data_IF_187074239680
#
_entry.id   IF_187074239680
#
_cell.length_a   1.000
_cell.length_b   1.000
_cell.length_c   1.000
_cell.angle_alpha   90.00
_cell.angle_beta   90.00
_cell.angle_gamma   90.00
#
_symmetry.space_group_name_H-M   'P 1'
#
loop_
_entity.id
_entity.type
_entity.pdbx_description
1 polymer ?
#
# COMPACT_ATOMS: atom_id res chain seq x y z
N UNK A 1 16.19 -0.87 16.81
CA UNK A 1 15.62 -1.83 16.54
C UNK A 1 16.40 -2.58 15.12
N UNK A 2 16.81 -3.80 14.97
CA UNK A 2 17.19 -4.21 13.87
C UNK A 2 16.14 -4.86 12.84
N UNK A 3 16.55 -4.47 11.91
CA UNK A 3 15.37 -5.06 10.71
C UNK A 3 15.66 -6.44 10.22
N UNK A 4 15.36 -7.45 9.80
CA UNK A 4 15.52 -8.34 8.87
C UNK A 4 14.71 -8.40 8.03
N UNK A 5 15.26 -9.16 6.35
CA UNK A 5 14.76 -9.49 5.57
C UNK A 5 15.00 -10.81 4.95
N UNK A 6 13.68 -11.25 4.27
CA UNK A 6 13.37 -12.45 4.29
C UNK A 6 12.62 -12.92 2.87
N UNK A 7 12.75 -14.00 2.31
CA UNK A 7 11.72 -14.04 0.79
C UNK A 7 10.73 -15.53 1.30
N UNK A 8 9.48 -14.97 1.31
CA UNK A 8 8.26 -15.65 1.29
C UNK A 8 7.92 -16.30 -0.07
N UNK A 9 8.51 -17.77 -0.04
CA UNK A 9 7.87 -18.14 -1.60
C UNK A 9 6.46 -19.04 -1.45
N UNK A 10 5.92 -18.15 -2.47
CA UNK A 10 4.12 -18.42 -1.98
C UNK A 10 3.69 -19.73 -3.19
N UNK A 11 4.90 -20.34 -3.97
CA UNK A 11 4.50 -21.47 -5.11
C UNK A 11 4.47 -20.71 -6.47
N UNK A 12 4.13 -19.62 -6.55
CA UNK A 12 3.60 -18.66 -7.75
C UNK A 12 4.83 -17.29 -7.79
N UNK A 13 5.03 -17.25 -6.94
CA UNK A 13 6.57 -15.64 -6.62
C UNK A 13 6.94 -16.07 -5.31
N UNK A 14 8.51 -15.66 -5.40
CA UNK A 14 8.99 -14.88 -4.02
C UNK A 14 8.69 -13.59 -3.64
N UNK A 15 7.81 -13.32 -2.79
CA UNK A 15 8.04 -11.68 -1.91
C UNK A 15 8.94 -11.25 -0.82
N UNK A 16 9.84 -10.22 -1.42
CA UNK A 16 10.21 -10.07 -0.13
C UNK A 16 9.41 -9.33 1.56
N UNK A 17 10.05 -9.22 2.53
CA UNK A 17 9.10 -9.45 3.71
C UNK A 17 10.38 -8.36 4.41
N UNK A 18 10.24 -7.12 5.18
CA UNK A 18 11.01 -6.53 6.19
C UNK A 18 9.99 -7.15 7.28
N UNK A 19 11.00 -7.28 8.40
CA UNK A 19 10.35 -8.11 9.57
C UNK A 19 11.05 -7.27 10.91
N UNK A 20 10.37 -7.28 12.11
CA UNK A 20 10.76 -6.70 13.54
C UNK A 20 9.92 -7.41 14.48
N UNK A 21 11.00 -7.94 15.09
CA UNK A 21 10.09 -8.54 16.27
C UNK A 21 9.39 -7.75 16.89
N UNK A 22 8.05 -8.32 17.55
CA UNK A 22 7.34 -7.76 18.70
C UNK A 22 8.59 -7.86 19.87
N UNK A 23 7.46 -7.43 20.96
CA UNK A 23 8.12 -7.37 22.27
C UNK A 23 8.26 -8.84 22.89
N UNK A 24 7.53 -9.94 22.61
CA UNK A 24 7.47 -11.21 22.51
C UNK A 24 6.72 -12.31 21.76
N UNK A 25 7.10 -13.17 22.37
CA UNK A 25 7.13 -14.31 20.90
C UNK A 25 5.41 -14.62 20.15
N UNK A 26 4.36 -13.95 21.29
CA UNK A 26 3.19 -14.20 21.28
C UNK A 26 2.71 -13.08 20.91
N UNK A 27 3.24 -11.88 20.47
CA UNK A 27 3.00 -10.37 20.05
C UNK A 27 2.16 -10.69 18.78
N UNK A 28 0.67 -10.15 18.30
CA UNK A 28 0.01 -9.88 17.50
C UNK A 28 0.82 -9.64 16.27
N UNK A 29 0.44 -10.11 15.28
CA UNK A 29 1.17 -9.97 13.97
C UNK A 29 0.56 -9.13 13.11
N UNK A 30 1.22 -8.39 12.79
CA UNK A 30 0.67 -6.95 11.52
C UNK A 30 1.82 -7.24 10.53
N UNK A 31 0.90 -6.70 9.06
CA UNK A 31 1.33 -6.72 8.14
C UNK A 31 1.09 -5.48 7.76
N UNK A 32 2.09 -5.03 6.69
CA UNK A 32 2.21 -3.45 6.47
C UNK A 32 2.35 -4.08 4.43
N UNK A 33 0.95 -3.39 4.20
CA UNK A 33 1.04 -3.21 2.89
C UNK A 33 1.29 -2.01 1.66
N UNK A 34 2.30 -1.60 1.22
CA UNK A 34 2.47 -0.70 0.48
C UNK A 34 1.97 -0.07 -1.16
N UNK A 35 2.03 1.24 -1.14
CA UNK A 35 1.10 1.68 -2.38
C UNK A 35 1.21 1.58 -3.91
N UNK A 36 1.44 1.63 -4.78
CA UNK A 36 1.94 1.62 -6.07
C UNK A 36 3.28 2.13 -6.39
N UNK A 37 3.95 1.74 -7.02
CA UNK A 37 5.28 2.39 -7.16
C UNK A 37 6.18 2.31 -6.24
N UNK A 38 6.01 1.96 -4.99
CA UNK A 38 6.36 2.03 -3.74
C UNK A 38 7.08 0.82 -3.32
N UNK A 39 7.74 0.35 -1.90
CA UNK A 39 8.36 -0.13 -0.80
C UNK A 39 7.99 -0.13 0.28
N UNK A 40 8.59 -1.50 0.96
CA UNK A 40 8.21 -1.82 2.41
C UNK A 40 8.81 -0.16 3.05
N UNK A 41 9.93 0.46 2.52
CA UNK A 41 10.38 1.53 3.36
C UNK A 41 9.21 2.19 3.35
N UNK A 42 8.17 2.85 3.04
CA UNK A 42 7.10 3.80 3.15
C UNK A 42 6.40 4.19 4.51
N UNK A 43 6.97 2.50 5.18
CA UNK A 43 6.08 2.47 6.90
C UNK A 43 7.49 2.66 7.57
N UNK A 44 8.52 3.10 7.21
CA UNK A 44 9.77 3.65 8.29
C UNK A 44 9.35 4.19 9.05
N UNK A 45 8.81 4.84 8.98
CA UNK A 45 8.22 6.19 9.91
C UNK A 45 7.31 5.90 11.18
N UNK A 46 6.91 4.41 10.59
CA UNK A 46 5.82 4.05 11.91
C UNK A 46 6.08 2.64 11.98
N UNK A 47 7.13 1.50 11.78
CA UNK A 47 8.08 0.69 12.31
C UNK A 47 8.30 0.78 13.85
N UNK A 48 8.63 1.80 14.16
CA UNK A 48 9.55 1.77 14.93
C UNK A 48 9.22 1.97 17.01
N UNK A 49 8.03 1.96 16.64
CA UNK A 49 6.88 2.45 17.25
C UNK A 49 5.77 1.55 17.20
N UNK A 50 5.51 0.86 16.23
CA UNK A 50 4.27 -0.12 16.14
C UNK A 50 5.15 -1.57 16.82
N UNK A 51 6.30 -1.47 16.61
CA UNK A 51 6.81 -3.14 17.01
C UNK A 51 7.33 -2.85 18.66
N UNK A 52 6.97 -2.01 19.58
CA UNK A 52 6.34 -2.16 20.88
C UNK A 52 5.29 -2.75 20.94
N UNK A 53 4.32 -2.92 20.41
CA UNK A 53 3.39 -3.66 20.65
C UNK A 53 2.79 -4.80 19.61
N UNK A 54 3.61 -4.99 18.26
CA UNK A 54 3.70 -6.06 17.70
C UNK A 54 4.65 -6.30 16.46
N UNK A 55 4.72 -7.82 16.50
CA UNK A 55 5.59 -8.28 15.76
C UNK A 55 5.31 -8.02 13.90
N UNK A 56 5.88 -7.49 13.52
CA UNK A 56 5.21 -6.41 11.99
C UNK A 56 6.65 -7.07 11.16
N UNK A 57 5.67 -7.04 9.63
CA UNK A 57 6.12 -7.60 8.51
C UNK A 57 5.77 -7.04 7.44
N UNK A 58 6.29 -5.62 6.89
CA UNK A 58 6.00 -5.04 5.68
C UNK A 58 6.42 -5.92 4.38
N UNK A 59 5.63 -5.87 3.35
CA UNK A 59 5.78 -6.79 2.65
C UNK A 59 5.95 -5.85 0.87
N UNK A 60 7.17 -6.07 0.47
CA UNK A 60 7.02 -6.07 -1.02
C UNK A 60 5.92 -6.63 -2.59
N UNK A 61 5.21 -5.71 -2.70
CA UNK A 61 4.03 -6.48 -3.78
C UNK A 61 4.67 -6.45 -5.19
N UNK A 62 4.64 -7.61 -5.18
CA UNK A 62 4.50 -8.27 -6.65
C UNK A 62 5.31 -7.14 -7.58
N UNK A 63 6.67 -6.95 -8.34
CA UNK A 63 6.64 -5.88 -9.21
C UNK A 63 7.31 -4.54 -8.66
N UNK A 64 7.49 -4.89 -7.49
CA UNK A 64 7.99 -3.66 -6.51
C UNK A 64 8.96 -3.81 -5.57
N UNK A 65 9.52 -3.51 -5.44
CA UNK A 65 10.89 -3.71 -4.38
C UNK A 65 11.60 -4.72 -4.85
N UNK A 66 11.81 -5.39 -3.74
CA UNK A 66 12.68 -6.81 -4.16
C UNK A 66 11.86 -8.18 -4.63
N UNK A 67 10.63 -7.66 -4.36
CA UNK A 67 9.81 -9.11 -4.70
C UNK A 67 9.68 -9.48 -6.48
N UNK A 68 9.08 -11.19 -6.64
CA UNK A 68 9.30 -10.94 -7.70
C UNK A 68 8.69 -10.24 -8.74
N UNK A 69 8.70 -10.66 -10.45
CA UNK A 69 8.52 -9.98 -11.38
C UNK A 69 7.28 -9.85 -11.51
N UNK A 70 6.88 -8.90 -12.97
CA UNK A 70 5.03 -9.30 -12.81
C UNK A 70 5.32 -10.41 -14.49
N UNK A 71 4.17 -10.82 -13.88
CA UNK A 71 3.95 -12.15 -15.32
C UNK A 71 3.21 -11.91 -16.38
N UNK A 72 2.81 -11.53 -17.28
CA UNK A 72 2.00 -11.33 -18.56
C UNK A 72 0.33 -11.58 -18.35
N UNK A 73 0.04 -11.97 -17.55
CA UNK A 73 -1.24 -12.21 -17.29
C UNK A 73 -1.52 -11.36 -15.30
N UNK A 74 -0.57 -11.45 -14.92
CA UNK A 74 -0.77 -10.32 -13.74
C UNK A 74 -2.01 -9.10 -13.76
N UNK A 75 -3.14 -9.54 -13.06
CA UNK A 75 -4.41 -8.55 -12.64
C UNK A 75 -3.81 -7.91 -11.44
N UNK A 76 -4.94 -6.43 -11.08
CA UNK A 76 -4.86 -6.17 -9.49
C UNK A 76 -5.22 -7.31 -8.57
N UNK A 77 -5.84 -8.35 -8.74
CA UNK A 77 -6.20 -9.42 -7.67
C UNK A 77 -4.95 -10.35 -7.75
N UNK A 78 -4.24 -10.57 -8.59
CA UNK A 78 -2.93 -11.33 -9.08
C UNK A 78 -2.03 -10.62 -7.47
N UNK A 79 -2.30 -9.13 -6.88
CA UNK A 79 -1.59 -9.00 -5.43
C UNK A 79 -2.36 -9.07 -4.28
N UNK A 80 -3.54 -9.25 -4.85
CA UNK A 80 -4.23 -9.83 -3.16
C UNK A 80 -4.54 -11.34 -2.78
N UNK A 81 -3.89 -12.16 -4.29
CA UNK A 81 -4.06 -13.70 -3.96
C UNK A 81 -2.26 -13.51 -4.00
N UNK A 82 -1.52 -13.33 -4.07
CA UNK A 82 0.46 -13.22 -3.56
C UNK A 82 0.20 -13.09 -1.60
N UNK A 83 -0.29 -11.90 -1.53
CA UNK A 83 -0.75 -11.69 -0.08
C UNK A 83 -1.45 -12.39 0.59
N UNK A 84 -2.50 -13.20 0.47
CA UNK A 84 -3.37 -13.71 0.89
C UNK A 84 -2.60 -15.58 0.45
N UNK A 85 -1.91 -15.62 -0.07
CA UNK A 85 -1.13 -16.85 -0.09
C UNK A 85 0.53 -17.01 0.63
N UNK A 86 0.92 -15.52 0.76
CA UNK A 86 2.25 -15.49 1.94
C UNK A 86 1.71 -15.39 3.11
N UNK A 87 0.51 -15.38 3.84
CA UNK A 87 0.17 -15.14 5.21
C UNK A 87 -0.10 -16.30 5.81
N UNK A 88 0.25 -17.29 5.51
CA UNK A 88 0.30 -18.73 6.33
C UNK A 88 1.49 -19.25 6.55
N UNK A 89 2.53 -18.30 5.88
CA UNK A 89 3.99 -18.31 5.95
C UNK A 89 4.46 -17.25 6.68
N UNK A 90 4.05 -16.64 6.89
CA UNK A 90 3.96 -14.99 8.29
C UNK A 90 4.09 -15.28 9.54
N UNK A 91 1.95 -16.04 9.70
CA UNK A 91 1.72 -16.33 10.92
C UNK A 91 0.74 -17.71 10.98
N UNK A 92 0.62 -18.35 12.23
CA UNK A 92 -0.36 -19.22 12.53
C UNK A 92 -1.81 -19.12 12.40
N UNK A 93 -2.02 -17.78 12.72
CA UNK A 93 -3.18 -17.03 13.14
C UNK A 93 -3.74 -16.06 12.41
N UNK A 94 -4.67 -15.47 12.22
CA UNK A 94 -5.70 -14.06 11.68
C UNK A 94 -4.79 -12.82 11.92
N UNK A 95 -4.06 -12.23 10.80
CA UNK A 95 -3.41 -11.17 11.44
C UNK A 95 -4.17 -9.64 11.23
N UNK A 96 -3.18 -8.65 11.76
CA UNK A 96 -4.20 -7.45 11.49
C UNK A 96 -2.89 -6.70 10.08
N UNK A 97 -4.39 -6.11 9.24
CA UNK A 97 -3.57 -5.78 8.48
C UNK A 97 -3.72 -4.22 8.09
N UNK A 98 -2.45 -3.97 7.45
CA UNK A 98 -2.53 -2.23 7.15
C UNK A 98 -2.18 -1.73 5.49
N UNK A 99 -3.10 -0.78 5.03
CA UNK A 99 -2.13 -1.21 3.50
C UNK A 99 -2.54 0.58 2.95
N UNK A 100 -1.84 0.84 2.24
CA UNK A 100 -2.22 2.13 1.81
C UNK A 100 -2.08 1.97 0.16
N UNK A 101 -2.97 3.50 -0.40
CA UNK A 101 -3.62 3.26 -1.67
C UNK A 101 -3.72 1.94 -2.35
N UNK A 102 -2.91 1.47 -3.44
CA UNK A 102 -3.09 0.14 -4.00
C UNK A 102 -3.30 -1.06 -2.62
N UNK A 103 -2.29 -0.78 -1.28
CA UNK A 103 -2.16 -1.74 -0.77
C UNK A 103 -3.31 -1.62 0.42
N UNK A 104 -4.16 -0.49 0.00
CA UNK A 104 -5.23 -0.62 1.05
C UNK A 104 -6.44 -1.50 0.32
N UNK A 105 -6.25 -1.17 -1.16
CA UNK A 105 -6.98 -2.05 -2.21
C UNK A 105 -6.76 -3.27 -1.49
N UNK A 106 -5.67 -3.60 -1.63
CA UNK A 106 -4.88 -5.24 -1.59
C UNK A 106 -5.36 -5.97 -0.11
N UNK A 107 -5.39 -5.31 0.68
CA UNK A 107 -5.74 -5.27 2.07
C UNK A 107 -7.70 -5.53 1.91
N UNK A 108 -8.51 -4.86 1.42
CA UNK A 108 -9.70 -4.64 1.34
C UNK A 108 -10.07 -6.30 0.76
N UNK A 109 -9.66 -6.71 -0.24
CA UNK A 109 -9.53 -8.13 -1.28
C UNK A 109 -9.29 -9.16 -0.27
N UNK A 110 -7.92 -8.87 0.08
CA UNK A 110 -7.84 -10.08 1.26
C UNK A 110 -8.96 -10.37 2.55
N UNK A 111 -9.44 -9.39 2.99
CA UNK A 111 -10.32 -9.13 4.35
C UNK A 111 -11.67 -10.00 3.87
N UNK A 112 -11.94 -9.40 2.55
CA UNK A 112 -13.41 -9.54 1.96
C UNK A 112 -13.17 -11.50 1.21
N UNK A 113 -12.02 -11.92 0.63
CA UNK A 113 -12.37 -12.63 0.65
C UNK A 113 -11.42 -14.24 1.15
N UNK A 114 -10.62 -13.50 2.05
CA UNK A 114 -9.85 -14.65 3.14
C UNK A 114 -10.41 -13.95 4.34
N UNK A 115 -11.38 -13.93 5.33
CA UNK A 115 -12.07 -13.89 6.00
C UNK A 115 -10.97 -14.16 7.30
N UNK A 116 -10.46 -15.42 6.98
CA UNK A 116 -10.15 -16.14 8.07
C UNK A 116 -9.03 -15.90 8.63
N UNK A 117 -8.33 -15.34 7.34
CA UNK A 117 -6.78 -14.55 7.71
C UNK A 117 -6.46 -13.14 8.36
N UNK A 118 -7.24 -12.60 8.59
CA UNK A 118 -7.46 -11.50 8.68
C UNK A 118 -8.50 -11.04 10.38
N UNK A 119 -7.57 -10.81 10.99
CA UNK A 119 -8.30 -10.31 12.29
C UNK A 119 -9.00 -8.89 12.50
N UNK A 120 -7.91 -7.69 11.62
CA UNK A 120 -8.60 -6.32 11.63
C UNK A 120 -7.66 -5.78 10.62
N UNK A 121 -9.21 -4.54 10.28
CA UNK A 121 -7.97 -4.27 9.05
C UNK A 121 -7.33 -2.30 9.16
N UNK A 122 -6.75 -1.76 9.10
CA UNK A 122 -6.49 -0.23 8.56
C UNK A 122 -6.12 -0.30 6.76
N UNK A 123 -7.19 0.70 6.52
CA UNK A 123 -7.14 1.11 5.13
C UNK A 123 -7.33 2.33 4.81
N UNK A 124 -5.72 3.08 4.78
CA UNK A 124 -5.32 4.48 4.28
C UNK A 124 -5.42 5.05 2.99
N UNK A 125 -6.26 5.67 2.45
CA UNK A 125 -6.70 5.91 1.05
C UNK A 125 -6.87 4.93 0.77
N UNK A 126 -7.34 4.01 0.97
CA UNK A 126 -7.72 2.71 -0.17
C UNK A 126 -8.01 3.26 -1.64
N UNK A 127 -7.84 2.57 -2.33
CA UNK A 127 -7.83 2.68 -4.41
C UNK A 127 -9.39 2.12 -4.19
N UNK A 128 -10.54 2.52 -4.41
CA UNK A 128 -12.01 2.26 -4.28
C UNK A 128 -12.51 2.21 -5.67
N UNK A 129 -11.73 2.50 -6.70
CA UNK A 129 -12.39 2.42 -8.10
C UNK A 129 -12.55 3.94 -8.37
N UNK A 130 -12.77 4.97 -8.03
CA UNK A 130 -12.97 6.11 -8.10
C UNK A 130 -11.84 6.96 -7.56
N UNK A 131 -11.94 8.11 -7.83
CA UNK A 131 -10.66 8.87 -7.79
C UNK A 131 -11.34 10.46 -7.64
N UNK A 132 -10.64 11.16 -6.75
CA UNK A 132 -10.79 12.54 -6.40
C UNK A 132 -11.10 13.36 -7.55
N UNK A 133 -11.58 14.27 -7.94
CA UNK A 133 -11.61 15.07 -9.58
C UNK A 133 -9.77 15.70 -9.11
N UNK A 134 -9.42 15.92 -8.40
CA UNK A 134 -8.05 16.28 -8.36
C UNK A 134 -6.87 15.52 -8.67
N UNK A 135 -7.35 14.54 -8.24
CA UNK A 135 -6.68 13.15 -9.00
C UNK A 135 -6.72 12.45 -10.36
N UNK A 136 -8.49 12.28 -10.80
CA UNK A 136 -9.03 12.48 -12.05
C UNK A 136 -8.09 12.98 -13.15
N UNK A 137 -7.96 14.56 -12.71
CA UNK A 137 -7.25 15.43 -13.90
C UNK A 137 -5.77 15.43 -13.56
N UNK A 138 -5.18 15.24 -12.73
CA UNK A 138 -3.33 14.47 -12.99
C UNK A 138 -3.26 13.43 -13.53
N UNK A 139 -4.36 12.35 -13.62
CA UNK A 139 -4.19 11.18 -14.10
C UNK A 139 -4.15 11.52 -15.95
N UNK A 140 -5.10 11.84 -16.27
CA UNK A 140 -5.44 12.47 -17.49
C UNK A 140 -4.65 13.06 -18.10
N UNK A 141 -3.58 14.42 -17.96
CA UNK A 141 -2.82 14.99 -17.79
C UNK A 141 -1.49 14.35 -18.72
N UNK A 142 -1.38 12.19 -18.31
CA UNK A 142 -0.07 12.76 -18.25
C UNK A 142 -0.04 10.85 -19.00
N UNK A 143 -0.72 10.43 -20.19
CA UNK A 143 -0.07 8.89 -20.22
C UNK A 143 0.99 9.13 -21.25
N UNK A 144 1.51 9.81 -21.68
CA UNK A 144 2.78 10.06 -22.38
C UNK A 144 4.24 9.87 -21.29
N UNK A 145 3.62 10.40 -20.15
CA UNK A 145 4.47 10.12 -18.79
C UNK A 145 4.92 8.80 -18.13
N UNK A 146 3.92 8.11 -18.00
CA UNK A 146 3.64 6.80 -18.00
C UNK A 146 4.80 6.07 -18.77
N UNK A 147 5.15 6.22 -20.31
CA UNK A 147 5.83 5.45 -20.68
C UNK A 147 7.33 6.43 -20.93
N UNK A 148 7.14 7.23 -20.62
CA UNK A 148 8.68 7.77 -20.49
C UNK A 148 8.93 7.06 -19.23
N UNK A 149 8.57 6.94 -18.16
CA UNK A 149 8.88 6.89 -16.61
C UNK A 149 9.10 5.29 -17.22
N UNK A 150 8.62 4.63 -17.77
CA UNK A 150 8.62 3.26 -18.03
C UNK A 150 10.69 2.94 -18.87
N UNK A 151 10.48 4.14 -19.80
CA UNK A 151 11.80 4.11 -20.38
C UNK A 151 12.91 4.42 -19.58
N UNK A 152 12.85 5.14 -19.04
CA UNK A 152 13.88 5.86 -17.99
C UNK A 152 14.19 5.09 -16.94
N UNK A 153 12.99 3.98 -16.52
CA UNK A 153 13.49 2.75 -15.90
C UNK A 153 14.01 1.92 -16.44
N UNK A 154 13.62 1.31 -17.44
CA UNK A 154 14.92 0.42 -17.94
C UNK A 154 16.16 0.96 -18.71
N UNK A 155 16.07 2.22 -18.95
CA UNK A 155 17.67 2.88 -18.89
C UNK A 155 18.89 2.87 -17.80
N UNK A 156 17.82 2.81 -16.62
CA UNK A 156 18.81 3.47 -15.57
C UNK A 156 19.71 2.03 -15.08
N UNK A 157 21.02 2.47 -15.02
CA UNK A 157 21.83 1.48 -14.71
C UNK A 157 21.91 1.37 -12.62
N UNK A 158 21.40 2.68 -12.30
CA UNK A 158 21.57 3.09 -10.80
C UNK A 158 20.45 3.52 -10.24
N UNK A 159 20.07 3.58 -9.05
CA UNK A 159 19.12 4.82 -8.57
C UNK A 159 19.05 6.36 -8.61
N UNK A 160 20.34 6.98 -8.81
CA UNK A 160 21.14 7.88 -9.33
C UNK A 160 20.65 8.21 -10.29
N UNK A 161 20.29 7.00 -11.48
CA UNK A 161 20.62 8.15 -12.98
C UNK A 161 18.92 8.32 -12.95
N UNK A 162 17.69 8.40 -12.19
CA UNK A 162 16.54 8.52 -11.91
C UNK A 162 16.36 9.39 -11.04
N UNK A 163 17.35 10.41 -10.47
CA UNK A 163 17.04 11.60 -9.79
C UNK A 163 16.96 12.77 -10.27
N UNK A 164 17.07 12.70 -11.57
CA UNK A 164 16.79 13.96 -12.40
C UNK A 164 15.40 13.73 -13.07
N UNK A 165 15.09 12.73 -13.05
CA UNK A 165 13.17 12.58 -13.82
C UNK A 165 12.66 12.69 -12.55
N UNK A 166 12.89 12.00 -11.47
CA UNK A 166 12.13 12.06 -9.82
C UNK A 166 11.79 13.65 -9.52
N UNK A 167 12.84 14.39 -9.64
CA UNK A 167 13.24 15.55 -9.31
C UNK A 167 12.45 17.07 -10.16
N UNK A 168 12.04 16.56 -11.46
CA UNK A 168 10.92 17.11 -12.04
C UNK A 168 9.84 16.66 -11.75
N UNK A 169 9.52 15.56 -11.27
CA UNK A 169 7.78 15.22 -11.16
C UNK A 169 7.52 15.53 -9.94
N UNK A 170 8.24 15.90 -8.52
CA UNK A 170 8.89 15.98 -7.54
C UNK A 170 9.08 17.41 -7.38
N UNK A 171 8.57 18.47 -7.93
CA UNK A 171 9.23 20.07 -7.34
C UNK A 171 9.20 20.21 -6.15
N UNK A 172 9.96 20.39 -5.19
CA UNK A 172 10.33 20.85 -3.64
C UNK A 172 10.49 19.84 -3.02
N UNK A 173 10.35 18.69 -2.88
CA UNK A 173 10.56 17.20 -2.43
C UNK A 173 11.74 17.58 -1.72
N UNK A 174 12.47 17.00 -0.86
CA UNK A 174 13.76 16.82 -0.27
C UNK A 174 14.72 16.57 -1.16
N UNK A 175 15.70 16.23 -0.62
CA UNK A 175 17.08 15.19 -1.32
C UNK A 175 17.09 13.93 -1.21
N UNK A 176 16.63 13.89 0.25
CA UNK A 176 16.30 12.67 0.93
C UNK A 176 14.69 12.08 0.23
N UNK A 177 13.92 12.57 0.07
CA UNK A 177 12.78 12.06 -0.56
C UNK A 177 13.02 11.57 -2.31
N UNK A 178 13.52 12.74 -2.70
CA UNK A 178 13.85 12.43 -3.91
C UNK A 178 15.02 11.41 -4.56
N UNK A 179 16.00 11.07 -3.25
CA UNK A 179 16.41 9.36 -3.66
C UNK A 179 15.67 8.21 -2.95
N UNK A 180 15.11 8.66 -2.09
CA UNK A 180 14.38 7.35 -1.98
C UNK A 180 13.02 7.02 -3.50
N UNK A 181 12.49 7.81 -3.85
CA UNK A 181 11.71 7.93 -4.88
C UNK A 181 12.20 7.17 -5.81
N UNK A 182 13.33 7.21 -5.92
CA UNK A 182 14.82 6.86 -7.23
C UNK A 182 14.76 5.50 -6.86
N UNK A 183 15.22 5.13 -6.12
CA UNK A 183 15.43 3.58 -5.56
C UNK A 183 14.13 2.80 -5.68
N UNK A 184 12.97 3.63 -5.18
CA UNK A 184 11.29 3.15 -5.17
C UNK A 184 11.67 2.69 -6.63
N UNK A 185 11.46 3.47 -7.57
CA UNK A 185 11.02 3.87 -9.19
C UNK A 185 12.41 2.58 -9.87
N UNK A 186 13.64 2.33 -9.38
CA UNK A 186 14.55 1.80 -10.04
C UNK A 186 14.48 0.13 -9.30
N UNK A 187 13.33 -0.04 -8.42
CA UNK A 187 12.84 -1.58 -7.82
C UNK A 187 11.80 -2.08 -8.49
N UNK A 188 11.37 -0.60 -9.29
CA UNK A 188 9.96 -0.77 -10.08
C UNK A 188 9.92 -1.95 -11.00
N UNK A 189 9.34 -3.17 -11.69
CA UNK A 189 8.60 -2.95 -12.76
C UNK A 189 8.30 -2.27 -13.98
N UNK A 190 9.13 -2.15 -14.97
CA UNK A 190 8.33 -1.03 -15.96
C UNK A 190 7.05 -1.39 -16.86
N UNK A 191 7.02 -2.78 -16.19
CA UNK A 191 5.12 -3.07 -16.95
C UNK A 191 4.46 -2.28 -16.42
N UNK A 192 4.32 -2.51 -15.10
CA UNK A 192 3.56 -1.67 -14.41
C UNK A 192 3.07 -0.18 -15.17
N UNK A 193 4.02 0.75 -15.60
CA UNK A 193 3.57 1.87 -16.42
C UNK A 193 3.17 1.21 -17.70
N UNK A 194 3.39 0.64 -18.28
CA UNK A 194 2.55 0.01 -19.68
C UNK A 194 1.51 -0.88 -19.68
N UNK A 195 1.45 -1.60 -18.59
CA UNK A 195 0.03 -3.08 -18.63
C UNK A 195 -1.36 -2.57 -18.90
N UNK A 196 -1.86 -3.59 -18.73
CA UNK A 196 -3.06 -3.11 -18.27
C UNK A 196 -3.79 -2.52 -17.52
N UNK A 197 -3.11 -2.83 -15.77
CA UNK A 197 -3.79 -1.81 -14.92
C UNK A 197 -3.44 -0.58 -14.90
N UNK A 198 -2.11 -0.31 -15.79
CA UNK A 198 -1.92 1.05 -15.74
C UNK A 198 -3.31 1.65 -16.50
N UNK A 199 -3.85 1.12 -17.57
CA UNK A 199 -4.99 1.47 -18.43
C UNK A 199 -6.43 1.43 -17.49
N UNK A 200 -6.31 0.66 -16.54
CA UNK A 200 -7.62 0.76 -15.79
C UNK A 200 -8.60 -0.28 -16.28
N UNK A 201 -8.53 -1.33 -17.37
CA UNK A 201 -9.55 -2.49 -17.42
C UNK A 201 -9.41 -3.03 -16.34
N UNK A 202 -9.80 -2.82 -15.11
CA UNK A 202 -10.89 -3.66 -14.02
C UNK A 202 -12.20 -4.07 -14.36
N UNK A 203 -12.60 -4.68 -14.13
CA UNK A 203 -14.10 -5.06 -14.03
C UNK A 203 -14.78 -5.16 -12.87
N UNK A 204 -14.31 -5.15 -11.95
CA UNK A 204 -14.03 -5.42 -10.18
C UNK A 204 -15.62 -4.69 -9.95
N UNK A 205 -16.62 -5.17 -9.16
CA UNK A 205 -17.29 -4.79 -8.39
C UNK A 205 -16.92 -3.89 -7.13
N UNK A 206 -16.48 -2.97 -6.82
CA UNK A 206 -15.80 -2.53 -5.25
C UNK A 206 -16.36 -2.17 -4.31
N UNK A 207 -17.87 -2.58 -4.77
CA UNK A 207 -18.82 -2.32 -3.94
C UNK A 207 -19.50 -3.91 -2.83
N UNK A 208 -19.07 -4.88 -3.72
CA UNK A 208 -19.64 -5.75 -3.19
C UNK A 208 -18.24 -6.37 -2.21
N UNK A 209 -16.82 -6.32 -2.75
CA UNK A 209 -16.00 -6.51 -2.16
C UNK A 209 -15.68 -5.28 -0.42
N UNK A 210 -16.10 -4.29 -0.45
CA UNK A 210 -16.25 -3.59 0.53
C UNK A 210 -17.04 -4.27 1.87
N UNK A 211 -18.33 -4.46 1.05
CA UNK A 211 -19.61 -5.11 1.72
C UNK A 211 -19.28 -6.29 2.33
N UNK A 212 -18.41 -6.94 2.05
CA UNK A 212 -18.26 -8.63 2.00
C UNK A 212 -16.81 -8.25 3.08
N UNK A 213 -15.99 -7.50 3.96
CA UNK A 213 -15.36 -7.18 4.67
C UNK A 213 -16.07 -7.68 6.13
N UNK A 214 -15.76 -8.53 6.92
CA UNK A 214 -16.08 -8.71 8.28
C UNK A 214 -15.40 -8.56 9.49
N UNK A 215 -14.43 -8.73 9.44
CA UNK A 215 -13.60 -7.65 10.74
C UNK A 215 -13.40 -6.18 10.70
N UNK A 216 -13.28 -5.73 12.17
CA UNK A 216 -13.17 -4.38 12.28
C UNK A 216 -12.49 -3.94 11.84
N UNK A 217 -12.72 -2.37 10.85
CA UNK A 217 -11.67 -1.81 9.87
C UNK A 217 -12.25 -0.69 10.30
N UNK A 218 -10.71 0.12 10.24
CA UNK A 218 -10.21 1.55 10.39
C UNK A 218 -9.92 2.18 9.04
N UNK A 219 -10.47 2.90 8.62
CA UNK A 219 -10.79 3.70 7.33
C UNK A 219 -9.93 5.25 7.42
N UNK A 220 -8.62 5.13 6.73
CA UNK A 220 -7.99 7.12 7.23
C UNK A 220 -7.64 7.67 5.83
N UNK A 221 -8.11 8.67 6.09
CA UNK A 221 -8.21 9.64 4.52
C UNK A 221 -7.70 11.03 4.59
N UNK A 222 -7.08 11.33 4.24
CA UNK A 222 -6.21 12.45 3.64
C UNK A 222 -7.75 13.76 3.02
N UNK A 223 -6.96 14.69 2.75
CA UNK A 223 -8.25 15.73 2.46
C UNK A 223 -7.82 16.16 0.23
N UNK A 224 -8.92 15.29 0.17
CA UNK A 224 -8.96 15.68 -1.67
C UNK A 224 -8.25 17.04 -2.32
N UNK A 225 -8.11 18.15 -1.62
CA UNK A 225 -7.52 19.36 -2.13
C UNK A 225 -5.94 19.40 -1.96
N UNK A 226 -5.90 18.06 -0.65
CA UNK A 226 -4.50 18.01 -0.93
C UNK A 226 -3.43 17.22 -1.55
N UNK A 227 -4.43 16.49 -2.39
CA UNK A 227 -4.11 15.34 -3.22
C UNK A 227 -4.50 13.63 -2.69
N UNK A 228 -5.13 14.21 -1.53
CA UNK A 228 -6.14 12.76 -1.55
C UNK A 228 -6.68 12.17 -2.59
N UNK A 229 -6.90 10.87 -2.32
CA UNK A 229 -7.61 9.85 -3.64
C UNK A 229 -9.07 9.80 -3.95
N UNK A 230 -9.71 10.06 -2.40
CA UNK A 230 -10.53 9.97 -2.29
C UNK A 230 -11.36 11.43 -1.96
N UNK A 231 -12.48 11.66 -2.28
CA UNK A 231 -13.24 12.72 -2.07
C UNK A 231 -14.06 12.28 -1.11
N UNK A 232 -14.48 13.45 -0.15
CA UNK A 232 -15.15 13.16 1.54
C UNK A 232 -16.81 12.20 1.20
N UNK A 233 -17.12 12.81 -0.29
CA UNK A 233 -18.41 11.66 -0.79
C UNK A 233 -17.95 10.40 -0.66
N UNK A 234 -17.20 10.49 -1.63
CA UNK A 234 -16.39 9.06 -1.35
C UNK A 234 -15.94 8.00 -0.81
N UNK A 235 -15.44 8.83 0.59
CA UNK A 235 -15.06 7.76 1.83
C UNK A 235 -16.09 7.81 2.50
N UNK A 236 -17.53 8.53 2.35
CA UNK A 236 -18.50 8.03 3.08
C UNK A 236 -19.16 7.16 2.32
N UNK A 237 -19.02 6.67 1.35
CA UNK A 237 -20.02 5.98 0.91
C UNK A 237 -19.05 4.70 0.79
N UNK A 238 -17.84 4.63 0.56
CA UNK A 238 -16.84 3.21 1.24
C UNK A 238 -17.08 3.03 2.49
N UNK A 239 -16.98 3.78 3.32
CA UNK A 239 -17.42 3.20 4.46
C UNK A 239 -18.68 2.54 5.06
N UNK A 240 -19.46 3.24 4.38
CA UNK A 240 -20.95 2.73 4.45
C UNK A 240 -21.39 1.46 4.06
N UNK A 241 -20.17 1.00 3.34
CA UNK A 241 -20.61 -0.49 2.98
C UNK A 241 -19.80 -1.66 4.09
N UNK A 242 -18.46 -1.31 4.82
CA UNK A 242 -17.86 -2.52 5.14
C UNK A 242 -19.01 -1.71 6.79
N UNK A 243 -19.60 -3.37 7.44
CA UNK A 243 -19.81 -3.61 8.38
C UNK A 243 -19.88 -3.23 9.61
N UNK A 244 -18.46 -3.05 9.82
CA UNK A 244 -17.64 -2.92 10.94
C UNK A 244 -16.88 -1.80 10.68
N UNK A 245 -16.80 -0.70 10.45
CA UNK A 245 -15.91 0.10 10.24
C UNK A 245 -16.18 1.53 10.66
N UNK A 246 -14.50 2.37 11.01
CA UNK A 246 -14.43 3.69 11.82
C UNK A 246 -13.92 4.54 10.79
N UNK A 247 -14.52 5.83 10.37
CA UNK A 247 -13.51 6.78 9.51
C UNK A 247 -12.69 7.37 10.32
N UNK A 248 -11.63 8.10 9.58
CA UNK A 248 -10.99 9.22 10.42
C UNK A 248 -10.54 10.12 9.24
N UNK A 249 -10.81 10.83 9.12
CA UNK A 249 -10.64 12.10 8.04
C UNK A 249 -9.61 13.22 8.53
N UNK A 250 -8.64 13.19 8.22
CA UNK A 250 -7.20 14.71 8.25
C UNK A 250 -7.18 15.92 7.18
N UNK A 251 -8.04 16.48 7.44
CA UNK A 251 -7.74 17.72 6.53
C UNK A 251 -6.93 18.64 6.25
N UNK A 252 -5.90 18.44 6.39
CA UNK A 252 -4.19 18.85 6.49
C UNK A 252 -3.62 18.21 5.25
N UNK A 253 -3.84 16.96 5.27
CA UNK A 253 -2.72 16.11 4.81
C UNK A 253 -3.43 15.22 3.33
N UNK A 254 -2.92 14.85 2.27
CA UNK A 254 -3.23 14.23 0.99
C UNK A 254 -3.04 12.60 1.38
N UNK A 255 -2.56 12.13 0.36
CA UNK A 255 -2.76 10.86 -0.19
C UNK A 255 -1.88 9.83 0.75
N UNK A 256 -0.65 10.65 1.54
CA UNK A 256 0.04 9.68 2.55
C UNK A 256 -0.01 10.15 3.78
N UNK A 257 -1.31 10.43 4.48
CA UNK A 257 -1.33 10.80 6.07
C UNK A 257 -0.64 9.28 7.00
N UNK A 258 -0.46 8.17 6.80
CA UNK A 258 0.80 7.69 7.46
C UNK A 258 2.20 8.08 6.90
N UNK A 259 2.47 9.14 6.76
CA UNK A 259 3.87 9.42 6.49
C UNK A 259 3.77 10.87 7.30
N UNK A 260 2.55 11.92 6.03
CA UNK A 260 2.66 13.10 6.93
C UNK A 260 2.19 13.25 8.29
N UNK A 261 1.35 12.66 8.88
CA UNK A 261 0.96 12.54 10.44
C UNK A 261 1.09 11.30 10.77
N UNK A 262 2.59 10.51 10.99
CA UNK A 262 3.54 9.52 11.80
C UNK A 262 2.90 9.20 12.89
N UNK A 263 2.69 10.47 14.02
CA UNK A 263 2.53 9.80 15.13
C UNK A 263 1.32 9.70 15.46
N UNK A 264 0.29 10.57 15.00
CA UNK A 264 -1.37 10.40 15.12
C UNK A 264 -1.65 9.21 14.62
N UNK A 265 -0.82 8.02 12.92
CA UNK A 265 -1.62 7.20 12.77
C UNK A 265 -0.95 6.02 13.78
N UNK A 266 0.47 6.42 14.04
CA UNK A 266 0.40 5.30 14.97
C UNK A 266 -1.12 5.23 16.48
N UNK A 267 -0.72 6.31 16.82
CA UNK A 267 -1.86 6.49 18.06
C UNK A 267 -3.15 6.00 17.43
N UNK A 268 -3.56 6.38 16.24
CA UNK A 268 -4.96 5.92 15.51
C UNK A 268 -5.05 4.17 15.93
N UNK A 269 -3.84 3.86 15.20
CA UNK A 269 -3.38 2.60 14.95
C UNK A 269 -3.63 1.68 16.59
N UNK A 270 -2.69 1.97 17.29
CA UNK A 270 -2.73 1.38 18.60
C UNK A 270 -4.36 1.86 19.22
N UNK A 271 -4.95 2.69 19.35
CA UNK A 271 -6.25 2.75 19.66
C UNK A 271 -7.31 1.44 19.21
N UNK A 272 -6.93 1.47 18.18
CA UNK A 272 -8.22 0.46 17.23
C UNK A 272 -7.73 -0.56 17.57
N UNK A 273 -6.44 -1.36 17.04
CA UNK A 273 -6.41 -2.43 18.01
C UNK A 273 -6.47 -2.88 19.31
N UNK A 274 -6.27 -1.88 20.44
CA UNK A 274 -6.32 -2.39 21.67
C UNK A 274 -8.22 -2.69 22.09
N UNK A 275 -9.50 -1.94 20.84
CA UNK A 275 -10.43 -1.81 21.07
C UNK A 275 -10.90 -3.73 20.69
#
# INVERSE_FOLDING_TARGET
MTVSQRYVHTGKIALNVAEWDGPADDSPKMVLIHGYGSNWHTWGRVVDKLSSDFHLFAVDLRAMGRSGRYGANSTRQTWADDIASALPFIANEPVYLAGHSLGGWVTAAVASQHPELVAKTILVEPYSGAYSEVRKQARQRKPELRSLRAQQIRSASTPEDLIPAVSEQYEGASEDSIRRIAEMWFQMDPILEEGPISRGEDTETFDEMFSSIRCPTLMIVGAADKGGILSDHEAQRVISLIPNADLLSWPKVGHSPHIARNHDFIRAAKRFWAK
#
